data_IF_212144107032
#
_entry.id   IF_212144107032
#
_cell.length_a   1.000
_cell.length_b   1.000
_cell.length_c   1.000
_cell.angle_alpha   90.00
_cell.angle_beta   90.00
_cell.angle_gamma   90.00
#
_symmetry.space_group_name_H-M   'P 1'
#
loop_
_entity.id
_entity.type
_entity.pdbx_description
1 polymer ?
#
# COMPACT_ATOMS: atom_id res chain seq x y z
N UNK A 1 7.40 7.33 -46.11
CA UNK A 1 6.23 8.11 -45.36
C UNK A 1 5.64 6.55 -44.56
N UNK A 2 5.60 4.72 -45.37
CA UNK A 2 5.17 4.21 -44.62
C UNK A 2 6.42 3.27 -43.72
N UNK A 3 7.50 3.74 -43.54
CA UNK A 3 8.60 2.90 -43.08
C UNK A 3 8.79 3.63 -41.16
N UNK A 4 7.91 4.76 -41.22
CA UNK A 4 8.20 5.49 -39.79
C UNK A 4 7.05 5.25 -38.33
N UNK A 5 5.67 4.74 -39.40
CA UNK A 5 4.60 4.69 -38.79
C UNK A 5 4.54 3.03 -38.34
N UNK A 6 5.44 2.43 -39.52
CA UNK A 6 5.72 0.43 -39.43
C UNK A 6 6.62 0.61 -37.64
N UNK A 7 7.73 1.27 -37.18
CA UNK A 7 8.74 1.44 -36.69
C UNK A 7 8.13 2.32 -35.18
N UNK A 8 7.27 3.28 -35.22
CA UNK A 8 6.20 3.68 -33.93
C UNK A 8 5.56 2.64 -33.76
N UNK A 9 4.47 1.88 -34.57
CA UNK A 9 3.82 1.14 -34.26
C UNK A 9 4.65 -0.05 -33.48
N UNK A 10 5.90 -0.91 -34.05
CA UNK A 10 6.96 -1.43 -32.99
C UNK A 10 7.01 -1.37 -31.78
N UNK A 11 7.79 0.45 -31.66
CA UNK A 11 8.21 0.31 -30.51
C UNK A 11 7.12 0.72 -29.12
N UNK A 12 5.79 0.98 -29.77
CA UNK A 12 4.34 0.72 -28.98
C UNK A 12 4.21 -0.47 -28.53
N UNK A 13 3.93 -1.24 -29.41
CA UNK A 13 4.42 -3.20 -28.87
C UNK A 13 5.12 -3.56 -28.03
N UNK A 14 6.57 -3.39 -28.27
CA UNK A 14 7.41 -3.68 -27.29
C UNK A 14 7.25 -2.86 -26.12
N UNK A 15 7.30 -1.53 -26.07
CA UNK A 15 6.91 -0.71 -24.75
C UNK A 15 5.90 -1.51 -24.27
N UNK A 16 4.65 -2.03 -24.74
CA UNK A 16 3.58 -2.24 -24.15
C UNK A 16 3.79 -3.85 -23.57
N UNK A 17 4.83 -4.89 -24.29
CA UNK A 17 4.60 -5.65 -24.03
C UNK A 17 6.05 -5.57 -23.07
N UNK A 18 6.83 -4.88 -22.71
CA UNK A 18 7.80 -4.76 -21.48
C UNK A 18 7.15 -4.21 -20.37
N UNK A 19 6.10 -3.15 -20.45
CA UNK A 19 5.10 -2.66 -19.52
C UNK A 19 4.17 -3.84 -18.56
N UNK A 20 3.93 -4.84 -19.53
CA UNK A 20 3.19 -6.17 -19.69
C UNK A 20 3.97 -7.31 -18.70
N UNK A 21 5.05 -7.04 -19.35
CA UNK A 21 6.05 -8.16 -18.54
C UNK A 21 6.85 -7.70 -17.34
N UNK A 22 6.77 -6.77 -16.73
CA UNK A 22 6.75 -5.76 -15.94
C UNK A 22 5.92 -6.31 -14.58
N UNK A 23 4.42 -5.81 -15.05
CA UNK A 23 3.50 -5.99 -14.16
C UNK A 23 3.29 -7.44 -14.28
N UNK A 24 3.59 -8.19 -14.63
CA UNK A 24 3.66 -9.73 -14.24
C UNK A 24 4.52 -10.61 -13.28
N UNK A 25 4.66 -9.78 -12.07
CA UNK A 25 5.37 -10.30 -11.24
C UNK A 25 4.39 -12.18 -10.82
N UNK A 26 5.08 -13.17 -10.89
CA UNK A 26 4.33 -14.33 -10.37
C UNK A 26 3.98 -14.40 -9.38
N UNK A 27 2.83 -14.60 -9.17
CA UNK A 27 1.98 -15.00 -7.54
C UNK A 27 2.26 -16.39 -7.43
N UNK A 28 3.73 -16.86 -7.32
CA UNK A 28 4.08 -17.94 -6.25
C UNK A 28 5.33 -17.92 -5.47
N UNK A 29 4.90 -18.31 -4.70
CA UNK A 29 5.95 -18.79 -3.47
C UNK A 29 7.05 -17.59 -3.01
N UNK A 30 6.51 -16.82 -1.75
CA UNK A 30 7.72 -16.22 -1.22
C UNK A 30 8.20 -17.88 -0.34
N UNK A 31 9.72 -17.94 -0.68
CA UNK A 31 10.27 -18.73 -0.17
C UNK A 31 10.19 -18.07 1.71
N UNK A 32 9.75 -18.24 2.55
CA UNK A 32 10.12 -18.03 3.65
C UNK A 32 11.86 -18.28 3.89
N UNK A 33 12.81 -17.37 3.83
CA UNK A 33 14.12 -17.34 3.97
C UNK A 33 13.95 -17.29 5.52
N UNK A 34 14.62 -18.21 6.11
CA UNK A 34 14.68 -18.19 8.12
C UNK A 34 15.83 -17.23 8.09
N UNK A 35 15.25 -15.75 8.48
CA UNK A 35 16.20 -15.06 8.69
C UNK A 35 16.63 -15.35 10.37
N UNK A 36 17.75 -15.40 10.28
CA UNK A 36 18.34 -15.24 11.38
C UNK A 36 18.42 -14.30 12.41
N UNK A 37 17.96 -14.21 13.69
CA UNK A 37 17.92 -13.32 14.45
C UNK A 37 19.10 -12.01 14.21
N UNK A 38 18.57 -11.26 13.52
CA UNK A 38 20.17 -9.81 13.52
C UNK A 38 19.63 -9.20 14.60
N UNK A 39 20.11 -9.07 15.44
CA UNK A 39 19.84 -8.19 16.58
C UNK A 39 21.00 -6.74 16.56
N UNK A 40 20.60 -6.64 14.92
CA UNK A 40 21.21 -5.31 14.34
C UNK A 40 20.67 -3.66 14.31
N UNK A 41 21.56 -2.78 15.03
CA UNK A 41 21.13 -1.29 15.08
C UNK A 41 20.40 -0.82 13.78
N UNK A 42 20.01 -1.48 12.95
CA UNK A 42 19.63 -0.93 11.66
C UNK A 42 18.04 -1.57 11.63
N UNK A 43 17.51 -1.79 12.71
CA UNK A 43 15.49 -1.98 12.42
C UNK A 43 15.01 -0.65 11.33
N UNK A 44 14.72 -0.73 10.82
CA UNK A 44 13.67 -0.21 9.83
C UNK A 44 12.30 -0.46 9.57
N UNK A 45 11.22 0.49 10.02
CA UNK A 45 9.65 0.09 9.16
C UNK A 45 9.43 1.34 7.69
N UNK A 46 8.97 0.59 7.06
CA UNK A 46 8.29 1.86 6.54
C UNK A 46 7.18 1.81 6.07
N UNK A 47 5.98 3.17 6.50
CA UNK A 47 4.84 3.09 6.09
C UNK A 47 4.45 3.65 4.76
N UNK A 48 3.53 3.49 3.78
CA UNK A 48 3.33 4.10 2.56
C UNK A 48 1.96 4.51 2.37
N UNK A 49 1.41 4.93 2.81
CA UNK A 49 -0.13 5.77 2.73
C UNK A 49 0.08 6.20 0.58
N UNK A 50 -1.18 6.24 0.38
CA UNK A 50 -0.72 5.99 -1.07
C UNK A 50 -2.45 6.42 -1.81
N UNK A 51 -2.75 7.34 -3.04
CA UNK A 51 -4.01 7.67 -3.60
C UNK A 51 -4.26 5.67 -4.46
N UNK A 52 -5.39 5.64 -4.79
CA UNK A 52 -5.79 4.69 -5.62
C UNK A 52 -5.17 4.60 -6.81
N UNK A 53 -4.22 3.99 -7.31
CA UNK A 53 -3.59 3.85 -8.25
C UNK A 53 -2.17 4.31 -9.16
N UNK A 54 -1.67 4.62 -7.30
CA UNK A 54 -0.85 5.50 -7.40
C UNK A 54 0.45 4.54 -7.68
N UNK A 55 0.49 3.53 -7.79
CA UNK A 55 1.50 1.86 -7.60
C UNK A 55 2.14 1.76 -6.53
N UNK A 56 1.54 2.43 -4.95
CA UNK A 56 1.90 2.25 -3.92
C UNK A 56 2.39 0.91 -3.47
N UNK A 57 1.35 -0.78 -3.89
CA UNK A 57 1.84 -1.57 -4.21
C UNK A 57 3.21 -1.83 -3.98
N UNK A 58 3.34 -2.15 -5.75
CA UNK A 58 4.05 -2.35 -6.87
C UNK A 58 5.61 -1.60 -5.95
N UNK A 59 5.62 -0.49 -5.72
CA UNK A 59 6.69 0.45 -5.20
C UNK A 59 7.18 -0.42 -3.55
N UNK A 60 6.18 -0.29 -2.82
CA UNK A 60 6.44 -0.87 -1.27
C UNK A 60 7.19 -2.57 -1.85
N UNK A 61 6.89 -2.98 -2.85
CA UNK A 61 7.53 -4.58 -3.20
C UNK A 61 8.92 -3.92 -3.94
N UNK A 62 9.27 -3.44 -4.43
CA UNK A 62 10.76 -3.11 -5.18
C UNK A 62 11.25 -2.74 -3.64
N UNK A 63 10.90 -1.74 -2.76
CA UNK A 63 11.42 -1.63 -1.59
C UNK A 63 11.40 -2.55 -0.66
N UNK A 64 10.99 -3.66 -0.64
CA UNK A 64 11.12 -4.50 0.47
C UNK A 64 12.25 -5.57 -0.18
N UNK A 65 12.18 -5.64 -1.69
CA UNK A 65 13.30 -6.57 -2.28
C UNK A 65 14.65 -6.41 -1.96
N UNK A 66 14.47 -4.80 -2.09
CA UNK A 66 15.99 -4.00 -2.03
C UNK A 66 16.90 -4.54 -0.42
N UNK A 67 15.90 -4.28 0.29
CA UNK A 67 16.62 -4.09 1.90
C UNK A 67 16.64 -5.83 2.21
N UNK A 68 15.71 -6.56 1.12
CA UNK A 68 15.30 -8.29 1.83
C UNK A 68 14.67 -8.30 3.29
N UNK A 69 13.40 -7.36 3.18
CA UNK A 69 12.81 -6.99 4.20
C UNK A 69 10.97 -7.42 3.68
N UNK A 70 10.25 -7.62 4.91
CA UNK A 70 9.10 -8.38 4.90
C UNK A 70 8.44 -7.01 4.17
N UNK A 71 7.17 -7.66 3.29
CA UNK A 71 6.13 -6.91 2.80
C UNK A 71 5.16 -6.94 3.84
N UNK A 72 3.91 -6.08 3.78
CA UNK A 72 2.78 -6.03 4.46
C UNK A 72 1.93 -5.18 4.21
N UNK A 73 0.56 -5.77 3.05
CA UNK A 73 -0.80 -4.88 2.83
C UNK A 73 -2.07 -5.26 3.27
N UNK A 74 -3.38 -5.01 3.14
CA UNK A 74 -3.77 -5.09 3.98
C UNK A 74 -4.45 -6.72 3.86
N UNK A 75 -4.18 -7.33 2.68
CA UNK A 75 -4.22 -9.01 2.65
C UNK A 75 -3.70 -9.63 3.52
N UNK A 76 -2.07 -9.40 3.48
CA UNK A 76 -1.31 -10.33 4.11
C UNK A 76 -0.99 -9.59 5.87
N UNK A 77 -2.10 -8.63 6.21
CA UNK A 77 -1.95 -7.90 8.07
C UNK A 77 -3.33 -8.75 8.19
N UNK A 78 -3.94 -9.26 7.43
CA UNK A 78 -5.16 -10.22 7.70
C UNK A 78 -4.46 -11.40 8.00
N UNK A 79 -4.09 -11.68 7.43
CA UNK A 79 -3.31 -13.35 7.31
C UNK A 79 -2.42 -13.18 8.79
N UNK A 80 -1.65 -11.97 9.16
CA UNK A 80 -0.70 -12.17 9.94
C UNK A 80 -1.13 -12.01 11.20
N UNK A 81 -2.21 -11.27 11.37
CA UNK A 81 -3.48 -10.87 12.48
C UNK A 81 -3.63 -12.43 13.13
N UNK A 82 -4.16 -13.45 11.94
CA UNK A 82 -4.52 -14.72 12.20
C UNK A 82 -3.87 -15.68 13.02
N UNK A 83 -2.74 -15.23 12.33
CA UNK A 83 -1.25 -16.39 12.45
C UNK A 83 -1.48 -15.58 14.14
N UNK A 84 -1.13 -14.57 14.68
CA UNK A 84 -0.52 -14.21 15.97
C UNK A 84 -2.49 -14.30 16.86
N UNK A 85 -2.95 -15.48 16.31
CA UNK A 85 -4.48 -15.99 17.20
C UNK A 85 -5.40 -14.74 17.29
N UNK A 86 -4.98 -13.70 16.42
CA UNK A 86 -6.67 -13.14 16.96
C UNK A 86 -7.64 -13.76 16.33
N UNK A 87 -9.14 -14.03 16.83
CA UNK A 87 -10.47 -14.48 16.50
C UNK A 87 -10.76 -14.46 15.11
N UNK A 88 -11.13 -15.64 14.42
CA UNK A 88 -11.25 -15.54 13.13
C UNK A 88 -12.49 -14.77 13.12
N UNK A 89 -13.59 -14.80 13.70
CA UNK A 89 -14.88 -14.26 13.54
C UNK A 89 -14.43 -12.53 13.23
N UNK A 90 -13.50 -12.06 14.00
CA UNK A 90 -13.37 -10.67 13.32
C UNK A 90 -13.40 -10.72 12.13
N UNK A 91 -12.43 -11.67 11.28
CA UNK A 91 -12.08 -11.59 9.83
C UNK A 91 -13.42 -12.19 8.98
N UNK A 92 -14.20 -13.05 9.51
CA UNK A 92 -15.05 -13.65 8.66
C UNK A 92 -16.55 -13.09 8.30
N UNK A 93 -16.84 -11.82 8.83
CA UNK A 93 -18.06 -11.14 8.65
C UNK A 93 -16.93 -9.72 7.01
N UNK A 94 -15.84 -9.79 7.51
CA UNK A 94 -14.84 -9.35 6.42
C UNK A 94 -14.98 -10.15 5.12
N UNK A 95 -15.22 -11.26 5.20
CA UNK A 95 -14.96 -12.61 4.35
C UNK A 95 -15.97 -12.72 3.49
N UNK A 96 -17.12 -12.51 4.38
CA UNK A 96 -18.37 -12.71 3.90
C UNK A 96 -19.10 -11.34 2.48
N UNK A 97 -18.64 -10.30 2.70
CA UNK A 97 -18.19 -9.33 1.64
C UNK A 97 -17.46 -9.46 0.86
N UNK A 98 -17.86 -10.06 -0.61
CA UNK A 98 -17.12 -10.63 -1.96
C UNK A 98 -16.14 -9.68 -2.26
N UNK A 99 -15.30 -10.18 -1.93
CA UNK A 99 -13.49 -9.55 -2.07
C UNK A 99 -13.59 -8.37 -0.94
N UNK A 100 -12.16 -8.26 -0.16
CA UNK A 100 -11.32 -6.53 -0.30
C UNK A 100 -11.55 -5.62 -0.93
N UNK A 101 -11.95 -5.75 -2.05
CA UNK A 101 -12.99 -4.79 -2.83
C UNK A 101 -14.27 -4.31 -2.48
N UNK A 102 -15.00 -4.85 -0.92
CA UNK A 102 -16.27 -4.09 -0.56
C UNK A 102 -16.13 -3.81 0.99
N UNK A 103 -14.97 -4.06 1.32
CA UNK A 103 -14.63 -3.39 2.67
C UNK A 103 -14.34 -2.16 2.62
N UNK A 104 -14.04 -1.69 1.65
CA UNK A 104 -14.23 0.09 1.66
C UNK A 104 -15.61 0.68 1.00
N UNK A 105 -16.17 -0.75 0.37
CA UNK A 105 -17.64 -0.16 -0.67
C UNK A 105 -18.51 -0.12 0.24
N UNK A 106 -18.76 -0.40 1.46
CA UNK A 106 -19.52 -0.47 2.92
C UNK A 106 -19.18 0.76 3.54
N UNK A 107 -18.63 1.23 3.72
CA UNK A 107 -18.16 2.17 4.66
C UNK A 107 -19.59 3.49 4.89
N UNK A 108 -20.19 3.20 3.66
CA UNK A 108 -21.64 3.87 3.52
C UNK A 108 -22.73 2.90 4.05
N UNK A 109 -22.53 1.85 4.52
CA UNK A 109 -23.61 1.04 4.89
C UNK A 109 -23.53 1.24 6.95
N UNK A 110 -22.21 1.51 7.06
CA UNK A 110 -21.92 1.97 8.45
C UNK A 110 -22.62 3.38 8.63
N UNK A 111 -23.32 4.21 8.05
CA UNK A 111 -23.63 5.58 8.03
C UNK A 111 -24.95 5.20 8.40
N UNK A 112 -26.02 3.58 8.21
CA UNK A 112 -26.97 3.44 8.33
C UNK A 112 -27.45 3.50 9.93
N UNK A 113 -28.74 4.42 10.15
CA UNK A 113 -28.86 4.46 12.05
C UNK A 113 -29.34 3.14 12.79
N UNK A 114 -29.27 2.22 11.78
CA UNK A 114 -29.94 0.88 12.38
C UNK A 114 -29.31 -0.53 12.84
N UNK A 115 -27.73 0.01 12.67
CA UNK A 115 -27.36 -1.57 12.69
C UNK A 115 -25.89 -1.18 13.84
N UNK A 116 -25.75 -1.29 14.93
CA UNK A 116 -24.96 -1.40 15.81
C UNK A 116 -23.56 -2.28 15.53
N UNK A 117 -23.81 -3.10 15.17
CA UNK A 117 -23.30 -4.23 14.69
C UNK A 117 -21.89 -4.18 13.58
N UNK A 118 -22.62 -3.89 12.46
CA UNK A 118 -21.20 -3.39 11.73
C UNK A 118 -20.09 -2.32 12.34
N UNK A 119 -20.50 -1.24 12.66
CA UNK A 119 -19.48 -0.49 13.10
C UNK A 119 -18.73 -1.23 14.30
N UNK A 120 -19.23 -2.05 14.87
CA UNK A 120 -18.31 -2.50 15.95
C UNK A 120 -17.46 -3.68 15.53
N UNK A 121 -17.96 -4.25 14.50
CA UNK A 121 -17.05 -5.60 13.45
C UNK A 121 -15.74 -4.51 12.93
N UNK A 122 -16.25 -3.33 11.93
CA UNK A 122 -15.07 -2.70 11.42
C UNK A 122 -14.13 -1.70 12.67
N UNK A 123 -14.34 -1.11 14.06
CA UNK A 123 -13.25 -1.11 14.87
C UNK A 123 -12.46 -2.55 15.41
N UNK A 124 -13.49 -3.77 15.73
CA UNK A 124 -12.64 -4.80 16.09
C UNK A 124 -11.39 -5.05 15.09
N UNK A 125 -11.68 -4.88 13.28
CA UNK A 125 -10.96 -4.98 12.48
C UNK A 125 -9.44 -3.87 12.93
N UNK A 126 -9.81 -3.22 12.81
CA UNK A 126 -9.32 -2.00 12.98
C UNK A 126 -7.90 -2.27 14.00
N UNK A 127 -8.73 -2.17 15.00
CA UNK A 127 -7.81 -2.46 16.59
C UNK A 127 -6.93 -4.02 16.48
N UNK A 128 -7.63 -4.90 15.86
CA UNK A 128 -6.74 -6.37 15.35
C UNK A 128 -5.48 -5.89 14.34
N UNK A 129 -5.50 -5.35 13.28
CA UNK A 129 -5.02 -4.17 12.32
C UNK A 129 -4.12 -3.92 12.89
N UNK A 130 -4.17 -2.89 14.39
CA UNK A 130 -3.63 -2.02 14.24
C UNK A 130 -2.32 -2.78 15.50
N UNK A 131 -2.61 -3.42 16.20
CA UNK A 131 -1.95 -4.38 17.26
C UNK A 131 -0.77 -5.41 16.28
N UNK A 132 -1.50 -5.93 15.27
CA UNK A 132 -0.40 -6.73 14.38
C UNK A 132 0.64 -5.67 14.09
N UNK A 133 0.40 -4.74 13.48
CA UNK A 133 1.25 -3.46 12.76
C UNK A 133 2.28 -3.40 13.52
N UNK A 134 2.13 -3.30 15.45
CA UNK A 134 2.61 -2.48 16.06
C UNK A 134 3.69 -4.02 16.79
N UNK A 135 3.18 -5.25 16.66
CA UNK A 135 3.87 -6.24 16.74
C UNK A 135 4.61 -6.56 15.79
N UNK A 136 4.52 -6.61 14.48
CA UNK A 136 5.29 -6.68 12.75
C UNK A 136 6.28 -5.74 13.62
N UNK A 137 6.18 -4.73 13.57
CA UNK A 137 7.11 -3.82 13.71
C UNK A 137 8.05 -3.93 14.78
N UNK A 138 8.02 -3.84 15.93
CA UNK A 138 8.19 -4.57 17.25
C UNK A 138 9.25 -5.21 16.22
N UNK A 139 9.25 -6.64 16.26
CA UNK A 139 9.42 -7.82 15.71
C UNK A 139 11.07 -7.78 15.27
N UNK A 140 10.38 -6.82 13.99
CA UNK A 140 11.30 -7.39 12.00
C UNK A 140 11.17 -5.81 11.25
N UNK A 141 12.10 -5.73 10.94
CA UNK A 141 12.26 -4.53 9.71
C UNK A 141 11.28 -4.44 8.79
N UNK A 142 10.51 -4.40 8.10
CA UNK A 142 9.19 -3.95 7.44
C UNK A 142 8.83 -3.06 6.89
N UNK A 143 7.92 -3.44 5.66
CA UNK A 143 7.17 -2.36 4.34
C UNK A 143 5.71 -2.08 5.11
N UNK A 144 4.96 -1.82 5.08
CA UNK A 144 3.58 -1.89 5.64
C UNK A 144 3.10 -0.60 4.84
N UNK A 145 1.99 -0.98 3.79
CA UNK A 145 1.40 -0.32 2.89
C UNK A 145 -0.40 0.03 2.94
N UNK A 146 -0.75 1.12 3.82
CA UNK A 146 -1.84 1.85 4.06
C UNK A 146 -2.12 0.98 5.24
N UNK A 147 -3.72 0.74 5.60
CA UNK A 147 -4.14 0.61 6.93
C UNK A 147 -3.97 1.91 8.04
N UNK A 148 -3.54 2.90 7.59
CA UNK A 148 -3.18 4.01 8.48
C UNK A 148 -1.91 4.13 9.10
N UNK A 149 -1.11 2.91 8.74
CA UNK A 149 0.48 2.48 9.20
C UNK A 149 1.07 3.28 9.81
N UNK A 150 0.90 4.70 9.38
CA UNK A 150 1.58 6.40 9.52
C UNK A 150 0.85 6.33 11.17
N UNK A 151 -0.14 6.69 11.33
CA UNK A 151 -1.06 6.54 12.40
C UNK A 151 -0.92 5.61 13.20
N UNK A 152 -0.70 4.68 12.95
CA UNK A 152 -0.51 3.24 14.07
C UNK A 152 0.84 3.30 14.58
N UNK A 153 1.73 3.62 14.02
CA UNK A 153 3.55 3.55 13.89
C UNK A 153 3.93 5.49 14.45
N UNK A 154 2.87 5.80 14.82
CA UNK A 154 3.16 7.16 14.92
C UNK A 154 4.36 7.53 15.99
N UNK A 155 4.34 6.93 17.34
CA UNK A 155 5.01 6.88 18.54
C UNK A 155 6.33 6.24 18.37
N UNK A 156 6.39 5.38 17.21
CA UNK A 156 8.16 4.95 16.92
C UNK A 156 8.62 5.97 16.27
N UNK A 157 10.31 5.84 16.41
CA UNK A 157 11.05 6.76 15.61
C UNK A 157 11.84 5.90 14.67
N UNK A 158 11.47 4.78 14.98
CA UNK A 158 12.29 4.11 13.37
C UNK A 158 11.57 3.86 12.29
N UNK A 159 10.35 4.62 12.06
CA UNK A 159 9.09 4.73 10.92
C UNK A 159 9.54 5.95 10.22
N UNK A 160 10.01 5.46 8.88
CA UNK A 160 10.14 6.53 7.90
C UNK A 160 8.72 6.26 7.01
N UNK A 161 7.97 7.74 7.01
CA UNK A 161 6.68 7.46 6.12
C UNK A 161 6.62 8.33 4.97
N UNK A 162 5.65 7.80 4.15
CA UNK A 162 5.51 8.09 3.02
C UNK A 162 4.27 8.00 2.78
N UNK A 163 3.93 9.30 1.45
CA UNK A 163 2.54 9.50 1.06
C UNK A 163 2.37 9.25 -0.49
N UNK A 164 2.08 8.69 -1.63
CA UNK A 164 2.39 8.24 -2.81
C UNK A 164 0.69 8.94 -3.68
N UNK A 165 1.24 10.22 -4.70
CA UNK A 165 -0.17 10.23 -5.32
C UNK A 165 0.52 10.74 -6.41
N UNK A 166 -0.38 10.68 -7.37
CA UNK A 166 -0.22 10.91 -8.63
C UNK A 166 -1.61 11.35 -9.06
N UNK A 167 -1.88 12.23 -10.40
CA UNK A 167 -3.07 13.10 -11.16
C UNK A 167 -4.02 11.98 -11.06
N UNK A 168 -5.07 11.98 -11.75
CA UNK A 168 -6.36 11.16 -11.80
C UNK A 168 -6.27 10.11 -13.33
N UNK A 169 -5.70 11.32 -14.23
CA UNK A 169 -5.41 10.41 -15.65
C UNK A 169 -4.24 9.62 -15.56
N UNK A 170 -3.08 9.45 -14.82
CA UNK A 170 -2.36 8.72 -14.25
C UNK A 170 -2.83 7.33 -13.76
N UNK A 171 -3.32 7.59 -12.63
CA UNK A 171 -4.05 6.84 -12.00
C UNK A 171 -5.18 5.74 -12.57
N UNK A 172 -5.93 6.71 -13.41
CA UNK A 172 -7.00 5.85 -14.16
C UNK A 172 -6.43 4.80 -15.32
N UNK A 173 -5.59 5.73 -15.81
CA UNK A 173 -4.68 4.43 -16.67
C UNK A 173 -3.76 3.60 -16.66
N UNK A 174 -3.85 3.84 -15.15
CA UNK A 174 -2.53 2.14 -14.22
C UNK A 174 -3.71 1.43 -14.18
N UNK A 175 -5.18 1.98 -13.20
CA UNK A 175 -5.96 0.91 -13.58
C UNK A 175 -6.61 0.22 -14.23
N UNK A 176 -6.79 0.97 -15.46
CA UNK A 176 -7.47 0.36 -16.74
C UNK A 176 -6.58 -0.38 -16.98
N UNK A 177 -5.33 -0.39 -17.54
CA UNK A 177 -4.40 -1.85 -17.83
C UNK A 177 -4.38 -2.52 -16.52
N UNK A 178 -3.94 -2.00 -15.92
CA UNK A 178 -3.62 -3.13 -15.21
C UNK A 178 -5.14 -4.42 -14.23
N UNK A 179 -6.48 -3.90 -14.94
CA UNK A 179 -7.86 -4.07 -14.55
C UNK A 179 -7.51 -5.00 -15.82
N UNK A 180 -7.74 -4.50 -17.05
CA UNK A 180 -8.45 -4.65 -18.61
C UNK A 180 -9.29 -3.91 -18.69
N UNK A 181 -9.69 -2.95 -18.27
CA UNK A 181 -10.97 -2.41 -17.98
C UNK A 181 -10.91 -1.17 -19.00
N UNK A 182 -12.08 -0.16 -19.34
CA UNK A 182 -12.19 0.90 -20.11
C UNK A 182 -12.00 1.93 -19.19
N UNK A 183 -11.12 2.93 -19.40
CA UNK A 183 -10.84 4.40 -18.87
C UNK A 183 -11.88 5.36 -17.92
N UNK A 184 -13.35 5.22 -18.54
CA UNK A 184 -14.03 5.91 -17.80
C UNK A 184 -14.61 4.92 -16.73
N UNK A 185 -14.62 3.87 -16.78
CA UNK A 185 -14.71 2.45 -15.49
C UNK A 185 -13.70 2.44 -14.23
N UNK A 186 -12.75 2.87 -15.02
CA UNK A 186 -10.87 2.83 -13.94
C UNK A 186 -11.59 4.74 -13.56
N UNK A 187 -11.84 5.31 -13.63
CA UNK A 187 -11.76 6.78 -13.47
C UNK A 187 -12.47 6.80 -12.65
N UNK A 188 -13.84 6.24 -12.66
CA UNK A 188 -14.78 5.79 -10.98
C UNK A 188 -14.41 5.11 -10.44
N UNK A 189 -14.25 3.82 -10.71
CA UNK A 189 -13.41 3.32 -9.60
C UNK A 189 -12.28 3.53 -8.72
N UNK A 190 -11.64 4.53 -9.76
CA UNK A 190 -10.18 4.87 -8.51
C UNK A 190 -10.99 6.55 -7.66
N UNK A 191 -12.27 7.25 -7.92
CA UNK A 191 -13.03 7.94 -7.50
C UNK A 191 -13.64 7.28 -6.35
N UNK A 192 -14.02 6.22 -6.51
CA UNK A 192 -14.71 5.21 -5.51
C UNK A 192 -13.52 4.91 -4.07
N UNK A 193 -12.70 4.13 -4.94
CA UNK A 193 -11.50 3.89 -3.70
C UNK A 193 -11.00 4.80 -3.11
N UNK A 194 -10.96 5.74 -3.78
CA UNK A 194 -10.23 6.96 -2.92
C UNK A 194 -11.14 7.46 -1.65
N UNK A 195 -12.65 7.92 -2.01
CA UNK A 195 -13.33 8.48 -1.57
C UNK A 195 -13.34 7.28 -0.07
N UNK A 196 -13.65 5.82 -0.32
CA UNK A 196 -13.42 5.09 0.74
C UNK A 196 -12.54 5.01 1.84
N UNK A 197 -11.23 5.35 0.83
CA UNK A 197 -9.74 4.95 1.82
C UNK A 197 -9.70 6.69 2.55
N UNK A 198 -10.11 7.88 1.89
CA UNK A 198 -10.44 9.11 3.03
C UNK A 198 -10.86 8.72 3.84
N UNK A 199 -12.64 8.32 3.90
CA UNK A 199 -13.47 8.21 5.05
C UNK A 199 -12.94 7.28 5.94
N UNK A 200 -12.03 6.06 6.01
CA UNK A 200 -11.48 5.55 6.71
C UNK A 200 -10.41 5.87 7.59
N UNK A 201 -9.66 6.38 6.66
CA UNK A 201 -8.39 6.83 7.27
C UNK A 201 -9.31 8.35 7.98
N UNK A 202 -9.48 9.23 8.27
CA UNK A 202 -10.64 10.49 8.65
C UNK A 202 -11.16 10.09 10.02
N UNK A 203 -11.82 8.98 9.75
CA UNK A 203 -12.70 8.54 10.62
C UNK A 203 -11.77 7.54 11.99
N UNK A 204 -10.56 6.46 11.77
CA UNK A 204 -10.05 6.06 12.35
C UNK A 204 -8.48 6.97 13.47
N UNK A 205 -8.56 7.83 12.31
CA UNK A 205 -7.33 8.76 12.95
C UNK A 205 -7.65 9.91 13.15
N UNK A 206 -9.05 10.72 13.26
CA UNK A 206 -9.04 12.27 13.47
C UNK A 206 -8.57 13.35 12.55
N UNK A 207 -7.82 12.31 11.29
CA UNK A 207 -6.99 13.33 10.75
C UNK A 207 -7.17 13.04 9.10
N UNK A 208 -6.23 14.51 8.58
CA UNK A 208 -6.59 14.33 7.08
C UNK A 208 -6.16 13.59 6.40
N UNK A 209 -6.82 12.49 5.54
CA UNK A 209 -6.01 11.59 4.66
C UNK A 209 -4.77 12.45 3.43
N UNK A 210 -3.64 12.05 3.84
CA UNK A 210 -2.68 12.57 2.67
C UNK A 210 -2.13 13.84 3.02
N UNK A 211 -2.37 14.75 4.13
CA UNK A 211 -2.33 15.76 4.50
C UNK A 211 -0.32 15.90 4.76
N UNK A 212 0.54 16.35 3.86
CA UNK A 212 1.84 16.31 3.81
C UNK A 212 2.25 16.46 5.42
N UNK A 213 1.75 17.16 5.91
CA UNK A 213 2.31 17.41 7.45
C UNK A 213 2.40 16.34 8.50
N UNK A 214 1.42 14.73 7.93
CA UNK A 214 1.54 13.71 8.39
C UNK A 214 2.47 12.31 8.05
N UNK A 215 3.43 13.12 7.08
CA UNK A 215 4.82 12.36 6.36
C UNK A 215 5.76 12.93 6.01
N UNK A 216 6.85 11.76 6.38
CA UNK A 216 8.61 12.13 5.98
C UNK A 216 8.39 12.93 4.35
N UNK A 217 8.11 12.43 3.88
CA UNK A 217 7.78 12.35 2.02
C UNK A 217 6.50 12.25 0.90
N UNK A 218 5.66 13.21 0.60
CA UNK A 218 4.99 12.97 -0.53
C UNK A 218 5.48 13.17 -1.81
N UNK A 219 5.36 12.05 -2.75
CA UNK A 219 5.96 11.78 -3.89
C UNK A 219 4.59 11.74 -4.98
N UNK A 220 4.98 12.63 -5.96
CA UNK A 220 3.89 12.48 -7.30
C UNK A 220 4.58 11.89 -8.10
N UNK A 221 3.76 10.41 -8.54
CA UNK A 221 5.01 9.00 -8.76
C UNK A 221 4.39 9.58 -10.04
N UNK A 222 3.69 10.70 -10.55
CA UNK A 222 3.91 10.44 -12.24
C UNK A 222 4.96 11.43 -13.07
N UNK A 223 5.57 11.87 -12.10
CA UNK A 223 7.00 12.39 -12.42
C UNK A 223 8.14 11.73 -12.90
N UNK A 224 8.14 10.27 -11.98
CA UNK A 224 9.18 9.79 -11.82
C UNK A 224 9.06 8.21 -13.15
N UNK A 225 7.66 7.53 -12.95
CA UNK A 225 7.43 6.66 -12.71
C UNK A 225 7.75 6.07 -11.51
N UNK A 226 7.08 4.25 -11.44
CA UNK A 226 7.15 3.72 -10.57
C UNK A 226 8.71 3.04 -10.09
N UNK A 227 9.77 2.60 -10.59
CA UNK A 227 11.05 2.21 -10.31
C UNK A 227 11.61 3.48 -10.17
N UNK A 228 11.80 4.63 -10.38
CA UNK A 228 12.62 5.67 -9.93
C UNK A 228 12.20 6.26 -8.86
N UNK A 229 11.20 6.32 -8.52
CA UNK A 229 10.57 6.37 -7.34
C UNK A 229 10.38 5.68 -5.89
N UNK A 230 10.91 4.42 -6.14
CA UNK A 230 11.29 3.10 -5.48
C UNK A 230 12.93 3.91 -5.09
N UNK A 231 13.51 4.12 -6.40
CA UNK A 231 14.85 4.57 -6.40
C UNK A 231 15.37 5.40 -5.09
N UNK A 232 13.93 6.29 -5.59
CA UNK A 232 14.41 7.96 -4.54
C UNK A 232 14.32 7.31 -3.22
N UNK A 233 13.15 6.86 -3.33
CA UNK A 233 12.59 6.54 -1.71
C UNK A 233 13.25 5.84 -1.67
N UNK A 234 14.39 4.99 -1.62
CA UNK A 234 15.74 3.94 -1.01
C UNK A 234 16.51 5.33 -0.65
N UNK A 235 16.82 5.87 -1.64
CA UNK A 235 18.07 7.24 -1.27
C UNK A 235 17.82 8.41 -0.21
N UNK A 236 16.47 8.16 -0.15
CA UNK A 236 15.67 9.02 1.43
C UNK A 236 15.79 7.84 2.51
N UNK A 237 15.50 6.77 2.50
CA UNK A 237 15.49 6.09 3.64
C UNK A 237 17.08 5.71 4.50
N UNK A 238 17.88 5.45 3.51
CA UNK A 238 19.11 5.66 3.36
C UNK A 238 20.19 6.47 4.08
N UNK A 239 19.89 7.89 3.69
CA UNK A 239 19.93 9.24 4.32
C UNK A 239 19.61 9.15 5.51
N UNK A 240 18.72 8.92 5.79
CA UNK A 240 17.51 8.95 7.04
C UNK A 240 18.18 7.89 8.60
N UNK A 241 18.25 6.99 8.04
CA UNK A 241 19.36 5.79 8.88
C UNK A 241 20.79 6.16 9.14
N UNK A 242 21.92 6.52 7.91
CA UNK A 242 22.71 6.92 8.10
C UNK A 242 23.02 8.15 9.27
N UNK A 243 22.14 9.18 9.23
CA UNK A 243 21.94 10.07 10.30
C UNK A 243 22.11 9.07 11.66
N UNK A 244 21.27 8.21 11.56
CA UNK A 244 21.16 7.96 13.58
C UNK A 244 22.38 7.10 14.02
N UNK A 245 23.10 6.36 12.61
CA UNK A 245 24.44 5.48 13.20
C UNK A 245 25.62 6.63 13.57
N UNK A 246 24.93 7.62 13.32
CA UNK A 246 26.16 9.12 13.45
C UNK A 246 26.15 9.71 14.91
N UNK A 247 25.24 9.59 15.78
CA UNK A 247 24.77 10.22 16.90
C UNK A 247 24.60 8.92 18.30
#
# INVERSE_FOLDING_TARGET
>A
PVSDTLSAITAAIVLKLQYKKSLMLPSKEQKVVDVEKNTDDNHVVISIGRQFGAGGRYIGKLIANHYGIKYYDSELLVEAAKDMGFAPEIFEKADEVPSLQTSFGNLADLSSPNTSEPMLSGANLFKAQSETMQRIAETESCVIVGRASDYVLRERKDVVTFFLRAPMEFRAENIASRHNIDIKKAQKLVEERETARKEYYDYYTGKEWGDSKGYDLCVDVSKLGFEKTAEMMIAFIDSVFSKKAEK
#
